data_IF_639366514340
#
_entry.id   IF_639366514340
#
_cell.length_a   1.000
_cell.length_b   1.000
_cell.length_c   1.000
_cell.angle_alpha   90.00
_cell.angle_beta   90.00
_cell.angle_gamma   90.00
#
_symmetry.space_group_name_H-M   'P 1'
#
loop_
_entity.id
_entity.type
_entity.pdbx_description
1 polymer ?
#
# COMPACT_ATOMS: atom_id res chain seq x y z
N UNK A 1 -5.64 -18.49 35.82
CA UNK A 1 -4.27 -18.61 35.42
C UNK A 1 -3.89 -17.12 34.27
N UNK A 2 -3.92 -16.07 34.34
CA UNK A 2 -3.69 -15.01 33.98
C UNK A 2 -2.22 -15.15 32.70
N UNK A 3 -2.88 -15.33 31.38
CA UNK A 3 -1.39 -15.27 29.91
C UNK A 3 -0.83 -14.03 30.44
N UNK A 4 0.08 -14.15 30.27
CA UNK A 4 1.39 -13.06 30.25
C UNK A 4 1.15 -12.19 28.88
N UNK A 5 0.41 -11.29 28.64
CA UNK A 5 0.63 -10.29 27.50
C UNK A 5 2.23 -10.07 27.55
N UNK A 6 2.84 -10.12 25.91
CA UNK A 6 3.64 -9.94 25.75
C UNK A 6 3.49 -8.64 25.25
N UNK A 7 4.48 -7.34 25.86
CA UNK A 7 4.45 -6.02 25.38
C UNK A 7 4.48 -5.69 23.88
N UNK A 8 5.14 -6.36 23.32
CA UNK A 8 5.23 -6.55 21.62
C UNK A 8 4.04 -5.97 20.82
N UNK A 9 3.57 -4.83 20.53
CA UNK A 9 2.76 -4.64 19.11
C UNK A 9 3.01 -5.86 17.81
N UNK A 10 2.03 -6.53 17.43
CA UNK A 10 2.36 -7.41 16.76
C UNK A 10 1.20 -7.08 15.39
N UNK A 11 2.02 -6.32 14.82
CA UNK A 11 1.07 -6.40 13.61
C UNK A 11 0.24 -7.74 12.99
N UNK A 12 -1.41 -7.73 13.51
CA UNK A 12 -2.08 -8.63 12.77
C UNK A 12 -2.15 -8.79 11.26
N UNK A 13 -1.28 -8.89 10.60
CA UNK A 13 -1.02 -8.87 9.31
C UNK A 13 -1.85 -10.30 8.98
N UNK A 14 -2.61 -10.24 8.06
CA UNK A 14 -3.71 -11.31 7.35
C UNK A 14 -2.74 -12.38 6.22
N UNK A 15 -1.58 -13.11 7.19
CA UNK A 15 -1.44 -14.04 6.97
C UNK A 15 -1.31 -15.09 7.10
N UNK A 16 -2.22 -15.68 6.39
CA UNK A 16 -2.87 -17.34 6.76
C UNK A 16 -3.87 -17.91 5.78
N UNK A 17 -4.04 -19.08 5.70
CA UNK A 17 -5.21 -19.83 4.70
C UNK A 17 -6.05 -18.88 5.37
N UNK A 18 -6.87 -18.29 6.02
CA UNK A 18 -8.01 -17.77 6.49
C UNK A 18 -7.72 -15.94 6.21
N UNK A 19 -6.72 -15.46 5.71
CA UNK A 19 -6.55 -14.09 5.45
C UNK A 19 -6.99 -13.74 3.58
N UNK A 20 -6.25 -15.12 2.92
CA UNK A 20 -6.51 -15.39 2.03
C UNK A 20 -8.64 -15.84 1.66
N UNK A 21 -8.31 -16.71 2.49
CA UNK A 21 -10.23 -17.02 2.82
C UNK A 21 -10.77 -16.06 3.89
N UNK A 22 -11.37 -14.71 3.84
CA UNK A 22 -12.26 -13.87 4.15
C UNK A 22 -12.42 -14.44 5.82
N UNK A 23 -11.37 -13.45 6.70
CA UNK A 23 -11.71 -13.36 8.05
C UNK A 23 -12.83 -12.10 8.15
N UNK A 24 -13.38 -11.93 7.31
CA UNK A 24 -14.93 -11.51 7.48
C UNK A 24 -15.83 -13.16 6.45
N UNK A 25 -17.06 -13.03 7.48
CA UNK A 25 -17.69 -14.12 7.28
C UNK A 25 -18.87 -14.11 5.66
N UNK A 26 -18.34 -13.16 4.33
CA UNK A 26 -18.51 -13.21 3.57
C UNK A 26 -18.03 -12.62 2.10
N UNK A 27 -16.59 -13.13 2.09
CA UNK A 27 -15.44 -12.99 1.29
C UNK A 27 -14.43 -13.90 1.21
N UNK A 28 -14.85 -14.76 0.32
CA UNK A 28 -14.23 -16.09 -0.01
C UNK A 28 -12.75 -15.53 -0.41
N UNK A 29 -12.52 -14.17 -0.76
CA UNK A 29 -11.00 -13.50 -0.93
C UNK A 29 -11.05 -12.21 -0.60
N UNK A 30 -9.66 -11.54 0.05
CA UNK A 30 -9.11 -10.50 0.53
C UNK A 30 -10.06 -9.53 -0.10
N UNK A 31 -10.50 -8.37 0.22
CA UNK A 31 -10.68 -7.16 -0.58
C UNK A 31 -10.39 -6.63 -1.42
N UNK A 32 -10.81 -6.10 -2.48
CA UNK A 32 -10.15 -5.66 -3.28
C UNK A 32 -9.14 -4.90 -3.20
N UNK A 33 -9.27 -3.80 -2.21
CA UNK A 33 -8.05 -2.80 -1.76
C UNK A 33 -6.48 -3.62 -0.89
N UNK A 34 -7.09 -4.64 -0.22
CA UNK A 34 -6.05 -5.50 0.04
C UNK A 34 -5.39 -6.28 -1.26
N UNK A 35 -5.76 -6.92 -1.94
CA UNK A 35 -5.30 -7.66 -2.53
C UNK A 35 -4.59 -6.51 -3.80
N UNK A 36 -5.03 -5.46 -4.15
CA UNK A 36 -4.40 -4.02 -4.70
C UNK A 36 -2.50 -4.15 -3.89
N UNK A 37 -3.06 -3.85 -2.82
CA UNK A 37 -1.74 -3.34 -2.00
C UNK A 37 -1.13 -5.21 -1.98
N UNK A 38 -1.11 -6.15 -1.96
CA UNK A 38 -0.72 -7.29 -1.63
C UNK A 38 0.41 -7.24 -2.90
N UNK A 39 -0.74 -7.18 -4.28
CA UNK A 39 -0.01 -7.03 -5.86
C UNK A 39 1.16 -5.97 -5.79
N UNK A 40 0.65 -4.84 -5.59
CA UNK A 40 1.57 -3.66 -5.76
C UNK A 40 3.11 -3.64 -4.71
N UNK A 41 2.78 -4.16 -3.43
CA UNK A 41 3.87 -4.81 -2.46
C UNK A 41 4.69 -6.01 -3.10
N UNK A 42 3.96 -7.08 -3.99
CA UNK A 42 5.20 -8.47 -4.40
C UNK A 42 5.67 -7.56 -6.01
N UNK A 43 5.15 -6.70 -6.51
CA UNK A 43 5.71 -6.41 -7.94
C UNK A 43 7.08 -5.39 -7.70
N UNK A 44 7.02 -4.77 -6.53
CA UNK A 44 7.85 -4.02 -6.21
C UNK A 44 7.52 -2.61 -6.11
N UNK A 45 6.27 -2.08 -6.48
CA UNK A 45 5.79 -0.89 -6.60
C UNK A 45 5.62 0.17 -5.52
N UNK A 46 5.67 -0.53 -3.95
CA UNK A 46 6.00 -0.14 -2.66
C UNK A 46 7.58 -0.11 -2.29
N UNK A 47 8.54 -0.31 -3.52
CA UNK A 47 10.00 0.13 -3.11
C UNK A 47 10.10 1.38 -3.21
N UNK A 48 11.62 1.78 -3.18
CA UNK A 48 11.95 3.01 -3.63
C UNK A 48 12.33 3.56 -5.25
N UNK A 49 12.33 2.32 -6.11
CA UNK A 49 12.24 2.27 -7.42
C UNK A 49 10.86 2.37 -7.98
N UNK A 50 9.45 1.53 -7.23
CA UNK A 50 8.67 1.66 -7.30
C UNK A 50 7.80 3.22 -7.18
N UNK A 51 8.06 3.69 -6.18
CA UNK A 51 7.55 5.20 -5.94
C UNK A 51 8.04 5.95 -7.00
N UNK A 52 9.13 5.79 -7.21
CA UNK A 52 9.82 6.62 -8.78
C UNK A 52 8.90 6.18 -9.95
N UNK A 53 9.08 5.10 -10.08
CA UNK A 53 7.82 4.92 -11.28
C UNK A 53 6.39 5.74 -11.14
N UNK A 54 6.12 5.20 -9.91
CA UNK A 54 5.29 6.32 -9.59
C UNK A 54 4.89 7.59 -9.90
N UNK A 55 5.90 8.19 -9.29
CA UNK A 55 5.76 9.85 -9.40
C UNK A 55 6.12 10.12 -10.74
N UNK A 56 6.80 9.79 -11.51
CA UNK A 56 7.34 9.84 -12.94
C UNK A 56 6.10 10.11 -14.02
N UNK A 57 5.30 8.79 -13.76
CA UNK A 57 4.08 8.28 -14.24
C UNK A 57 2.40 9.35 -13.66
N UNK A 58 2.30 9.37 -12.58
CA UNK A 58 1.16 10.03 -11.78
C UNK A 58 1.79 11.31 -11.90
N UNK A 59 2.98 11.92 -11.36
CA UNK A 59 3.67 12.81 -10.33
C UNK A 59 3.46 14.21 -11.41
N UNK A 60 3.21 13.43 -13.35
CA UNK A 60 3.04 14.59 -14.13
C UNK A 60 1.89 15.13 -15.15
N UNK A 61 0.74 14.48 -13.78
CA UNK A 61 -1.07 14.34 -14.72
C UNK A 61 -1.34 15.47 -13.69
N UNK A 62 -1.70 16.22 -14.00
CA UNK A 62 -2.71 17.54 -13.64
C UNK A 62 -4.66 16.50 -13.88
N UNK A 63 -4.96 16.03 -12.69
CA UNK A 63 -6.55 15.27 -13.13
C UNK A 63 -7.26 16.38 -12.93
N UNK A 64 -7.84 16.32 -14.13
CA UNK A 64 -9.48 17.53 -14.24
C UNK A 64 -10.65 16.75 -13.80
N UNK A 65 -11.43 16.96 -13.63
CA UNK A 65 -12.53 16.45 -13.18
C UNK A 65 -13.15 15.59 -14.74
N UNK A 66 -13.19 16.27 -15.91
CA UNK A 66 -13.27 14.88 -17.04
C UNK A 66 -12.68 13.86 -17.04
N UNK A 67 -11.95 13.50 -16.34
CA UNK A 67 -10.25 12.50 -16.64
C UNK A 67 -11.34 11.71 -15.93
N UNK A 68 -11.27 10.40 -16.83
CA UNK A 68 -12.17 9.02 -16.59
C UNK A 68 -11.20 8.34 -15.58
N UNK A 69 -12.10 7.06 -15.23
CA UNK A 69 -11.14 5.54 -14.86
C UNK A 69 -10.29 5.06 -16.49
N UNK A 70 -10.70 5.14 -17.44
CA UNK A 70 -9.68 5.36 -18.69
C UNK A 70 -8.28 5.71 -18.27
N UNK A 71 -8.29 7.05 -18.36
CA UNK A 71 -7.16 7.68 -17.81
C UNK A 71 -6.50 6.93 -16.52
N UNK A 72 -7.12 6.49 -15.37
CA UNK A 72 -6.33 6.02 -14.62
C UNK A 72 -5.65 5.09 -14.70
N UNK A 73 -6.68 3.92 -15.58
CA UNK A 73 -5.81 2.89 -16.02
C UNK A 73 -4.73 2.88 -16.88
N UNK A 74 -4.96 3.76 -18.23
CA UNK A 74 -3.76 4.16 -18.74
C UNK A 74 -2.38 4.38 -17.78
N UNK A 75 -2.75 5.07 -16.65
CA UNK A 75 -1.68 5.62 -15.90
C UNK A 75 -1.32 4.41 -15.44
N UNK A 76 -1.74 3.47 -15.10
CA UNK A 76 -1.33 2.47 -13.79
C UNK A 76 -0.51 1.71 -14.67
N UNK A 77 -1.02 1.35 -15.99
CA UNK A 77 -0.60 0.51 -17.06
C UNK A 77 1.15 0.93 -17.20
N UNK A 78 1.44 2.60 -17.60
CA UNK A 78 2.30 3.21 -17.52
C UNK A 78 3.19 3.23 -16.88
N UNK A 79 2.74 3.09 -15.30
CA UNK A 79 3.30 2.91 -13.73
C UNK A 79 4.27 1.74 -14.05
N UNK A 80 3.51 0.62 -14.59
CA UNK A 80 4.04 -1.00 -14.60
C UNK A 80 5.17 -1.00 -15.48
N UNK A 81 5.18 -0.50 -16.72
CA UNK A 81 6.36 -0.02 -17.81
C UNK A 81 7.44 0.68 -17.33
N UNK A 82 7.20 1.59 -16.37
CA UNK A 82 8.36 2.39 -16.03
C UNK A 82 8.86 1.36 -14.85
N UNK A 83 8.22 0.88 -13.89
CA UNK A 83 8.85 0.14 -12.63
C UNK A 83 9.92 -1.07 -13.46
N UNK A 84 9.36 -1.56 -15.12
CA UNK A 84 10.48 -2.75 -15.84
C UNK A 84 11.00 -2.24 -16.11
N UNK A 85 10.86 -1.05 -16.22
CA UNK A 85 12.73 -0.64 -16.62
C UNK A 85 13.78 -0.12 -15.85
N UNK A 86 13.35 -0.32 -14.43
CA UNK A 86 14.00 -0.67 -13.36
C UNK A 86 14.69 -2.14 -13.20
N UNK A 87 13.94 -2.89 -13.73
CA UNK A 87 14.53 -4.33 -13.48
C UNK A 87 14.91 -4.89 -12.40
N UNK A 88 14.26 -3.62 -11.38
CA UNK A 88 14.01 -4.59 -10.13
C UNK A 88 12.59 -5.29 -9.16
N UNK A 89 12.04 -5.71 -10.40
CA UNK A 89 10.62 -6.46 -10.24
C UNK A 89 10.98 -8.02 -8.93
N UNK A 90 10.61 -7.75 -7.78
CA UNK A 90 10.83 -8.91 -6.81
C UNK A 90 10.54 -10.12 -7.45
N UNK A 91 11.07 -11.25 -6.66
CA UNK A 91 11.03 -12.75 -7.64
C UNK A 91 9.64 -12.87 -7.05
N UNK A 92 9.14 -12.68 -5.97
CA UNK A 92 7.67 -12.98 -5.41
C UNK A 92 6.37 -12.71 -6.36
N UNK A 93 6.61 -11.60 -7.31
CA UNK A 93 5.94 -11.22 -8.42
C UNK A 93 4.88 -12.34 -9.50
N UNK A 94 3.79 -12.51 -9.21
CA UNK A 94 2.88 -13.21 -9.72
C UNK A 94 2.55 -12.52 -11.31
N UNK A 95 1.80 -13.11 -12.20
CA UNK A 95 1.41 -12.84 -13.67
C UNK A 95 -0.31 -12.46 -12.82
N UNK A 96 -0.73 -12.49 -11.66
CA UNK A 96 -1.68 -11.98 -11.81
C UNK A 96 -1.89 -10.59 -11.06
N UNK A 97 -0.40 -9.99 -10.92
CA UNK A 97 -0.69 -8.99 -9.75
C UNK A 97 -0.39 -8.04 -10.74
N UNK A 98 -0.13 -8.11 -11.92
CA UNK A 98 -0.30 -6.97 -13.27
C UNK A 98 -1.83 -6.09 -13.33
N UNK A 99 -2.46 -7.78 -13.44
CA UNK A 99 -3.67 -7.70 -13.33
C UNK A 99 -4.69 -6.58 -12.40
N UNK A 100 -4.56 -7.07 -11.20
CA UNK A 100 -4.53 -6.33 -10.18
C UNK A 100 -4.43 -4.92 -10.03
N UNK A 101 -3.30 -4.74 -10.52
CA UNK A 101 -2.71 -3.23 -10.15
C UNK A 101 -3.40 -2.32 -11.59
N UNK A 102 -3.33 -2.89 -12.72
CA UNK A 102 -3.74 -2.49 -14.06
C UNK A 102 -5.27 -2.00 -13.82
N UNK A 103 -5.99 -2.79 -13.02
CA UNK A 103 -7.64 -2.96 -13.02
C UNK A 103 -8.17 -2.34 -12.39
N UNK A 104 -7.45 -2.62 -10.82
CA UNK A 104 -8.42 -2.81 -9.14
C UNK A 104 -8.03 -1.37 -8.96
N UNK A 105 -6.70 -0.32 -8.94
CA UNK A 105 -6.23 0.82 -8.78
C UNK A 105 -7.13 1.64 -8.74
N UNK A 106 -7.74 1.92 -7.57
CA UNK A 106 -8.85 2.87 -7.76
C UNK A 106 -8.27 4.46 -7.94
N UNK A 107 -8.95 5.30 -8.83
CA UNK A 107 -9.11 6.79 -8.75
C UNK A 107 -7.48 7.52 -8.69
N UNK A 108 -7.50 8.37 -9.12
CA UNK A 108 -5.87 9.28 -9.19
C UNK A 108 -5.53 9.62 -7.47
N UNK A 109 -3.79 8.89 -7.28
CA UNK A 109 -3.35 9.98 -6.27
C UNK A 109 -3.35 11.29 -6.79
N UNK A 110 -4.06 12.35 -6.64
CA UNK A 110 -4.10 13.30 -6.44
C UNK A 110 -2.76 14.00 -5.82
N UNK A 111 -1.98 14.81 -6.09
CA UNK A 111 -1.16 15.87 -5.79
C UNK A 111 -0.28 15.40 -4.86
N UNK A 112 0.08 13.82 -5.18
CA UNK A 112 1.29 13.18 -4.34
C UNK A 112 2.97 13.83 -4.39
N UNK A 113 3.12 14.55 -3.55
CA UNK A 113 4.32 15.00 -3.25
C UNK A 113 5.16 13.70 -2.85
N UNK A 114 5.99 13.03 -3.98
CA UNK A 114 6.51 11.81 -3.61
C UNK A 114 8.19 12.17 -2.99
N UNK A 115 8.48 13.12 -2.23
CA UNK A 115 9.77 13.87 -1.97
C UNK A 115 10.16 12.60 -0.75
N UNK A 116 11.18 12.50 -0.88
CA UNK A 116 11.73 11.94 0.49
C UNK A 116 11.76 13.25 1.96
N UNK A 117 10.68 12.49 2.86
CA UNK A 117 11.06 13.29 4.30
C UNK A 117 12.03 13.03 4.73
N UNK A 118 13.03 14.22 5.01
CA UNK A 118 13.75 14.23 5.89
C UNK A 118 13.81 13.65 7.87
N UNK A 119 13.19 13.01 7.87
CA UNK A 119 13.06 12.69 9.08
C UNK A 119 13.91 12.03 9.90
N UNK A 120 14.14 12.01 10.73
CA UNK A 120 15.31 11.23 11.33
C UNK A 120 14.32 9.62 12.04
N UNK A 121 15.01 8.60 12.11
CA UNK A 121 14.94 7.44 12.36
C UNK A 121 14.18 7.65 13.76
N UNK A 122 14.63 8.51 14.58
CA UNK A 122 14.74 8.82 15.89
C UNK A 122 13.47 9.77 16.34
N UNK A 123 13.00 10.56 15.34
CA UNK A 123 11.97 11.64 15.20
C UNK A 123 10.56 10.50 15.14
N UNK A 124 10.48 9.95 14.11
CA UNK A 124 9.58 8.67 13.95
C UNK A 124 9.59 7.95 15.01
N UNK A 125 10.38 7.56 15.44
CA UNK A 125 9.98 6.81 17.08
C UNK A 125 9.80 7.61 18.50
N UNK A 126 10.05 8.47 18.30
CA UNK A 126 9.75 9.11 19.47
C UNK A 126 7.98 9.75 18.97
N UNK A 127 7.69 10.26 17.70
CA UNK A 127 6.77 10.36 17.13
C UNK A 127 5.31 8.97 17.52
N UNK A 128 6.18 7.91 17.32
CA UNK A 128 5.52 6.47 17.51
C UNK A 128 5.00 6.61 18.78
N UNK A 129 6.15 6.72 19.59
CA UNK A 129 5.98 6.64 20.88
C UNK A 129 5.14 7.73 21.83
N UNK A 130 5.06 9.02 21.02
CA UNK A 130 4.25 9.76 21.54
C UNK A 130 2.57 9.72 21.28
N UNK A 131 2.64 9.06 20.25
CA UNK A 131 1.27 8.75 19.56
C UNK A 131 0.59 7.25 20.39
N UNK A 132 1.84 6.62 20.85
CA UNK A 132 1.48 5.27 21.85
C UNK A 132 0.78 5.54 22.75
N UNK A 133 0.40 7.18 23.41
CA UNK A 133 -0.28 7.58 24.55
C UNK A 133 -1.97 7.77 24.32
N UNK A 134 -1.81 8.29 23.08
CA UNK A 134 -3.13 9.42 22.84
C UNK A 134 -4.27 7.91 22.41
N UNK A 135 -3.90 6.71 21.99
CA UNK A 135 -4.51 5.65 21.66
C UNK A 135 -5.16 4.77 23.14
N UNK A 136 -4.34 4.68 24.36
CA UNK A 136 -4.72 4.50 25.63
C UNK A 136 -5.23 5.64 26.15
N UNK A 137 -5.20 6.75 26.07
CA UNK A 137 -6.00 7.66 26.93
C UNK A 137 -7.32 7.91 26.40
N UNK A 138 -7.71 7.28 25.84
CA UNK A 138 -9.54 7.59 25.39
C UNK A 138 -10.11 6.35 26.45
N UNK A 139 -10.08 6.66 27.51
CA UNK A 139 -11.49 6.00 28.35
C UNK A 139 -12.71 6.48 27.63
N UNK A 140 -13.25 6.79 26.71
CA UNK A 140 -14.71 6.84 26.52
C UNK A 140 -15.56 5.64 26.82
N UNK A 141 -16.26 5.95 28.24
CA UNK A 141 -17.36 4.99 28.82
C UNK A 141 -17.05 3.44 29.24
#
# INVERSE_FOLDING_TARGET
MIAYEDKAIHWNDPVGPGAAMGTLPFFDHPPAIVSLIISMSRIGLLTVEGLKAIEETWGKVDFMDTDGAVLARDLSHQTLIELEKSGKIPQDAQPNDVWQVKDAWPFPMWSMDLKKLDVPLAEMEEERDRGRWSEYSDPGY
#
